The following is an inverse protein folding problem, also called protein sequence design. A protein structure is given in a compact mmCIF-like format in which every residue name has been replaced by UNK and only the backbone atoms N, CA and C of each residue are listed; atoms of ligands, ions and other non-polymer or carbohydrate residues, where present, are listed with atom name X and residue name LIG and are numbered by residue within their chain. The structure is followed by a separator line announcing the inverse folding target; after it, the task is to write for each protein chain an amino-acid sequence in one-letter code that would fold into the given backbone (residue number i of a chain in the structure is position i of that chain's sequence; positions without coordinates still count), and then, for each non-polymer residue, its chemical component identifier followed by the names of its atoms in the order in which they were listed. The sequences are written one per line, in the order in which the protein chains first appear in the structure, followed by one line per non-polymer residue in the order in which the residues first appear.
data_IF_132534561374
#
_entry.id   IF_132534561374
#
_cell.length_a   1.000
_cell.length_b   1.000
_cell.length_c   1.000
_cell.angle_alpha   90.00
_cell.angle_beta   90.00
_cell.angle_gamma   90.00
#
_symmetry.space_group_name_H-M   'P 1'
#
loop_
_entity.id
_entity.type
_entity.pdbx_description
1 polymer ?
#
# COMPACT_ATOMS: atom_id res chain seq x y z
N UNK A 1 -25.27 11.30 -0.68
CA UNK A 1 -24.73 10.52 0.34
C UNK A 1 -24.02 8.91 0.70
N UNK A 2 -22.80 9.26 0.56
CA UNK A 2 -21.87 7.65 0.12
C UNK A 2 -22.38 6.60 1.60
N UNK A 3 -22.89 5.50 0.71
CA UNK A 3 -23.50 4.37 1.88
C UNK A 3 -22.13 3.94 2.43
N UNK A 4 -21.78 4.39 3.32
CA UNK A 4 -20.77 3.96 4.22
C UNK A 4 -20.45 2.19 4.50
N UNK A 5 -19.74 1.21 4.43
CA UNK A 5 -19.42 -0.12 4.43
C UNK A 5 -20.23 0.04 6.30
N UNK A 6 -21.11 -1.17 6.58
CA UNK A 6 -21.46 -2.34 8.09
C UNK A 6 -19.75 -2.01 8.46
N UNK A 7 -19.89 -2.32 9.95
CA UNK A 7 -19.20 -3.02 10.49
C UNK A 7 -19.07 -4.15 9.94
N UNK A 8 -19.92 -5.23 10.06
CA UNK A 8 -19.59 -6.74 9.41
C UNK A 8 -18.79 -6.64 8.08
N UNK A 9 -19.31 -5.43 7.02
CA UNK A 9 -18.36 -5.80 6.15
C UNK A 9 -16.90 -5.08 5.65
N UNK A 10 -16.36 -4.41 6.95
CA UNK A 10 -15.49 -3.60 7.32
C UNK A 10 -14.95 -5.06 7.92
N UNK A 11 -15.32 -5.96 8.86
CA UNK A 11 -14.41 -6.79 9.14
C UNK A 11 -13.92 -8.15 8.16
N UNK A 12 -14.98 -8.10 7.22
CA UNK A 12 -14.94 -9.77 6.83
C UNK A 12 -13.44 -8.50 5.48
N UNK A 13 -13.36 -7.44 5.20
CA UNK A 13 -12.71 -6.93 4.08
C UNK A 13 -11.26 -6.90 5.10
N UNK A 14 -11.08 -6.80 6.03
CA UNK A 14 -10.25 -6.24 6.68
C UNK A 14 -9.17 -7.81 6.96
N UNK A 15 -10.67 -8.98 7.09
CA UNK A 15 -10.01 -10.10 7.20
C UNK A 15 -9.16 -11.02 5.45
N UNK A 16 -10.09 -10.54 4.61
CA UNK A 16 -9.69 -10.85 3.48
C UNK A 16 -8.43 -10.07 3.13
N UNK A 17 -8.12 -8.70 3.33
CA UNK A 17 -7.07 -7.96 2.95
C UNK A 17 -5.64 -8.92 4.28
N UNK A 18 -5.71 -9.33 5.42
CA UNK A 18 -4.89 -9.90 6.29
C UNK A 18 -4.61 -11.08 5.06
N UNK A 19 -5.30 -12.14 4.72
CA UNK A 19 -5.00 -13.35 4.02
C UNK A 19 -4.41 -12.64 2.69
N UNK A 20 -4.43 -12.12 1.98
CA UNK A 20 -4.11 -11.64 0.79
C UNK A 20 -2.23 -10.57 0.89
N UNK A 21 -2.41 -10.14 1.84
CA UNK A 21 -1.26 -9.39 1.59
C UNK A 21 -0.24 -10.18 2.28
N UNK A 22 0.95 -9.52 1.39
CA UNK A 22 2.14 -10.15 1.86
C UNK A 22 3.47 -9.18 1.92
N UNK A 23 4.20 -8.90 3.32
CA UNK A 23 5.44 -7.80 3.32
C UNK A 23 6.47 -8.98 3.20
N UNK A 24 7.46 -8.18 2.06
CA UNK A 24 8.51 -8.60 1.94
C UNK A 24 9.62 -7.56 2.41
N UNK A 25 11.27 -8.29 2.82
CA UNK A 25 12.20 -7.30 3.20
C UNK A 25 12.99 -7.85 1.36
N UNK A 26 13.35 -6.77 0.62
CA UNK A 26 14.10 -7.16 -0.26
C UNK A 26 14.89 -6.65 -0.59
N UNK A 27 16.77 -6.82 -0.84
CA UNK A 27 17.87 -5.82 -1.21
C UNK A 27 17.57 -5.12 -2.66
N UNK A 28 17.46 -3.94 -2.94
CA UNK A 28 16.81 -3.03 -4.28
C UNK A 28 17.47 -3.76 -5.46
N UNK A 29 19.06 -4.17 -5.29
CA UNK A 29 19.83 -5.06 -6.50
C UNK A 29 19.22 -6.56 -7.08
N UNK A 30 17.64 -6.81 -6.37
CA UNK A 30 16.97 -8.07 -6.58
C UNK A 30 15.78 -7.67 -7.65
N UNK A 31 15.53 -6.61 -7.51
CA UNK A 31 14.26 -6.14 -7.69
C UNK A 31 14.58 -5.59 -9.10
N UNK A 32 13.74 -5.68 -10.20
CA UNK A 32 13.49 -5.17 -11.60
C UNK A 32 12.46 -4.55 -11.91
N UNK A 33 12.27 -3.42 -12.45
CA UNK A 33 11.23 -2.76 -12.87
C UNK A 33 10.98 -3.09 -14.38
N UNK A 34 9.75 -3.36 -14.36
CA UNK A 34 9.32 -3.58 -15.57
C UNK A 34 7.79 -3.18 -16.63
N UNK A 35 7.54 -2.41 -17.70
CA UNK A 35 6.71 -1.59 -17.61
C UNK A 35 6.36 -2.16 -19.37
N UNK A 36 5.11 -2.28 -19.47
CA UNK A 36 4.37 -3.10 -20.63
C UNK A 36 4.25 -1.60 -22.02
N UNK A 37 3.56 -1.49 -23.12
CA UNK A 37 3.57 -0.87 -24.05
C UNK A 37 2.17 0.30 -23.70
N UNK A 38 1.50 -0.56 -22.54
CA UNK A 38 -0.03 0.76 -22.05
C UNK A 38 0.85 1.06 -20.85
N UNK A 39 1.64 1.19 -20.42
CA UNK A 39 1.77 1.92 -19.09
C UNK A 39 1.89 1.56 -18.09
N UNK A 40 1.67 0.00 -17.95
CA UNK A 40 1.30 -0.84 -16.65
C UNK A 40 2.74 -1.07 -16.30
N UNK A 41 3.13 -0.74 -14.92
CA UNK A 41 4.35 -0.98 -14.25
C UNK A 41 4.12 -2.12 -13.25
N UNK A 42 5.38 -3.48 -13.57
CA UNK A 42 5.53 -4.21 -12.46
C UNK A 42 6.98 -4.27 -11.75
N UNK A 43 6.98 -4.87 -10.73
CA UNK A 43 7.89 -5.21 -10.14
C UNK A 43 8.61 -6.59 -10.17
N UNK A 44 9.31 -7.29 -10.39
CA UNK A 44 10.04 -8.30 -10.69
C UNK A 44 10.83 -8.59 -9.25
N UNK A 45 10.23 -9.50 -8.46
CA UNK A 45 11.26 -9.81 -7.36
C UNK A 45 12.09 -11.08 -7.08
N UNK A 46 12.97 -11.63 -7.07
CA UNK A 46 13.66 -12.53 -6.88
C UNK A 46 13.32 -13.41 -5.64
N UNK A 47 12.72 -14.48 -5.68
CA UNK A 47 12.00 -14.71 -4.35
C UNK A 47 12.75 -16.40 -4.31
N UNK A 48 12.18 -17.58 -3.21
CA UNK A 48 12.71 -18.45 -2.60
C UNK A 48 12.21 -19.88 -3.87
N UNK A 49 11.00 -19.53 -4.78
CA UNK A 49 10.67 -20.35 -5.46
C UNK A 49 10.43 -19.84 -6.92
N UNK A 50 11.50 -18.91 -7.23
CA UNK A 50 11.85 -18.20 -8.75
C UNK A 50 11.05 -16.67 -8.55
N UNK A 51 11.15 -16.08 -9.61
CA UNK A 51 10.92 -14.65 -10.00
C UNK A 51 9.35 -14.13 -10.08
N UNK A 52 8.82 -13.62 -8.78
CA UNK A 52 7.36 -12.95 -8.30
C UNK A 52 7.44 -12.03 -9.14
N UNK A 53 5.97 -11.89 -9.49
CA UNK A 53 5.86 -10.67 -10.53
C UNK A 53 4.76 -9.63 -10.02
N UNK A 54 4.98 -7.89 -9.30
CA UNK A 54 3.87 -7.96 -8.65
C UNK A 54 3.62 -6.47 -9.64
N UNK A 55 2.66 -6.27 -9.48
CA UNK A 55 1.60 -4.95 -10.33
C UNK A 55 2.04 -3.99 -9.60
N UNK A 56 2.19 -2.30 -10.02
CA UNK A 56 2.49 -1.01 -8.85
C UNK A 56 1.64 -0.35 -9.17
N UNK A 57 1.04 0.04 -7.86
CA UNK A 57 0.12 0.98 -7.28
C UNK A 57 0.69 2.33 -7.64
N UNK A 58 -0.42 3.38 -8.11
CA UNK A 58 0.57 4.67 -7.96
C UNK A 58 1.27 5.45 -6.73
N UNK A 59 1.06 4.89 -5.79
CA UNK A 59 1.36 5.67 -4.56
C UNK A 59 2.84 4.72 -4.08
N UNK A 60 3.06 3.60 -4.64
CA UNK A 60 4.23 3.00 -4.61
C UNK A 60 5.32 3.05 -5.93
N UNK A 61 4.44 3.51 -7.29
CA UNK A 61 5.39 4.61 -7.89
C UNK A 61 6.17 5.60 -7.75
N UNK A 62 5.48 6.57 -6.99
CA UNK A 62 5.92 7.84 -6.11
C UNK A 62 6.56 7.50 -5.00
N UNK A 63 6.31 6.53 -4.20
CA UNK A 63 7.50 5.99 -3.21
C UNK A 63 8.77 4.89 -3.87
N UNK A 64 8.56 4.33 -5.06
CA UNK A 64 9.99 4.18 -5.83
C UNK A 64 10.58 5.27 -6.26
N UNK A 65 10.25 6.12 -6.68
CA UNK A 65 11.00 7.58 -7.73
C UNK A 65 11.23 8.49 -6.93
N UNK A 66 10.35 8.69 -5.14
CA UNK A 66 11.41 9.06 -4.50
C UNK A 66 12.53 8.54 -3.89
N UNK A 67 12.21 7.00 -3.49
CA UNK A 67 13.67 6.47 -3.05
C UNK A 67 14.58 6.49 -4.07
N UNK A 68 14.80 6.64 -5.30
CA UNK A 68 15.78 6.65 -6.38
C UNK A 68 15.97 8.00 -6.92
N UNK A 69 15.11 9.09 -5.85
CA UNK A 69 15.90 10.33 -6.43
C UNK A 69 15.05 10.70 -7.63
N UNK A 70 14.32 10.31 -8.09
CA UNK A 70 14.02 10.36 -9.92
C UNK A 70 12.77 10.75 -9.74
N UNK A 71 12.68 12.47 -10.00
CA UNK A 71 10.82 13.83 -9.62
C UNK A 71 10.37 12.75 -10.88
N UNK A 72 9.27 12.61 -9.42
CA UNK A 72 7.87 11.81 -9.86
C UNK A 72 7.17 12.26 -11.46
N UNK A 73 7.05 13.81 -11.75
CA UNK A 73 6.91 13.66 -13.32
C UNK A 73 7.40 13.20 -14.12
N UNK A 74 8.98 13.40 -14.08
CA UNK A 74 9.59 12.77 -15.39
C UNK A 74 9.94 11.74 -15.51
N UNK A 75 9.20 10.68 -13.56
CA UNK A 75 8.78 9.34 -13.59
C UNK A 75 7.66 9.08 -14.67
N UNK A 76 6.71 9.47 -14.56
CA UNK A 76 5.45 9.54 -14.97
C UNK A 76 5.33 9.67 -16.67
N UNK A 77 6.21 10.65 -16.73
CA UNK A 77 6.65 10.82 -18.00
C UNK A 77 6.66 10.11 -19.02
N UNK A 78 8.26 9.77 -18.70
CA UNK A 78 8.82 8.13 -18.96
C UNK A 78 7.63 7.07 -19.04
N UNK A 79 6.39 7.20 -17.91
CA UNK A 79 6.29 5.84 -18.00
C UNK A 79 4.78 6.06 -19.65
N UNK A 80 4.72 7.23 -19.48
CA UNK A 80 3.55 7.08 -20.40
C UNK A 80 4.33 7.05 -22.01
N UNK A 81 5.71 8.14 -22.17
CA UNK A 81 6.11 8.26 -23.55
C UNK A 81 6.74 7.56 -23.82
N UNK A 82 7.71 6.81 -23.19
CA UNK A 82 9.06 6.08 -23.15
C UNK A 82 9.41 4.81 -22.17
N UNK A 83 8.89 3.87 -21.98
CA UNK A 83 8.45 2.78 -20.96
C UNK A 83 9.70 2.13 -20.85
N UNK A 84 10.18 1.76 -22.24
CA UNK A 84 11.84 1.39 -22.23
C UNK A 84 12.67 2.26 -21.47
N UNK A 85 12.66 2.99 -21.84
CA UNK A 85 13.56 4.60 -20.53
C UNK A 85 13.52 4.56 -19.53
N UNK A 86 11.94 4.10 -19.06
CA UNK A 86 11.66 4.33 -17.42
C UNK A 86 12.43 3.24 -17.27
N UNK A 87 12.21 1.78 -17.75
CA UNK A 87 12.73 0.65 -16.74
C UNK A 87 14.38 0.79 -16.94
N UNK A 88 14.80 0.86 -17.65
CA UNK A 88 16.52 1.32 -18.11
C UNK A 88 17.28 1.96 -16.75
N UNK A 89 16.04 3.28 -16.60
CA UNK A 89 16.31 4.77 -15.63
C UNK A 89 16.64 3.77 -14.17
N UNK A 90 14.97 3.44 -13.79
CA UNK A 90 14.59 2.62 -12.46
C UNK A 90 15.75 1.24 -12.67
N UNK A 91 15.39 0.13 -13.66
CA UNK A 91 16.80 -0.87 -13.46
C UNK A 91 18.15 -0.32 -12.85
N UNK A 92 18.66 0.88 -13.42
CA UNK A 92 20.13 1.16 -13.16
C UNK A 92 20.29 1.47 -11.64
N UNK A 93 19.31 2.44 -11.46
CA UNK A 93 19.46 3.12 -9.84
C UNK A 93 18.94 1.71 -9.02
N UNK A 94 18.41 0.63 -9.16
CA UNK A 94 18.29 -0.63 -8.44
C UNK A 94 19.09 -1.47 -8.32
N UNK A 95 19.90 -1.10 -9.24
CA UNK A 95 21.21 -2.53 -9.55
C UNK A 95 22.34 -1.70 -8.67
N UNK A 96 22.49 -0.37 -8.84
CA UNK A 96 23.65 0.79 -7.73
C UNK A 96 23.53 0.64 -6.40
N UNK A 97 21.91 0.33 -5.88
CA UNK A 97 21.25 0.54 -4.49
C UNK A 97 21.20 -0.55 -3.79
N UNK A 98 22.65 -0.35 -2.63
CA UNK A 98 22.86 -1.71 -1.27
C UNK A 98 21.70 -1.56 0.40
N UNK A 99 20.57 -0.89 -0.66
CA UNK A 99 19.58 -0.20 0.36
C UNK A 99 18.80 -1.65 0.42
N UNK A 100 18.04 -1.86 1.39
CA UNK A 100 16.84 -2.93 1.39
C UNK A 100 15.77 -2.20 1.40
N UNK A 101 14.42 -2.92 0.68
CA UNK A 101 13.26 -2.05 0.99
C UNK A 101 12.09 -2.80 1.28
N UNK A 102 11.36 -2.69 2.04
CA UNK A 102 10.13 -3.06 2.77
C UNK A 102 9.10 -2.91 1.35
N UNK A 103 8.68 -4.43 0.74
CA UNK A 103 7.89 -4.16 -0.57
C UNK A 103 6.34 -4.43 0.26
N UNK A 104 5.27 -3.76 0.77
CA UNK A 104 4.08 -4.14 1.29
C UNK A 104 2.98 -4.16 0.03
N UNK A 105 2.90 -5.69 0.09
CA UNK A 105 1.60 -6.11 -1.27
C UNK A 105 0.33 -6.20 -0.77
N UNK A 106 -0.33 -6.31 -1.99
CA UNK A 106 -2.19 -6.96 -1.20
C UNK A 106 -2.65 -6.77 -2.99
N UNK A 107 -3.37 -8.19 -3.24
CA UNK A 107 -3.88 -8.91 -3.87
C UNK A 107 -2.95 -9.11 -5.29
N UNK A 108 -1.96 -8.94 -5.41
CA UNK A 108 -0.86 -9.12 -6.13
C UNK A 108 -0.14 -7.92 -6.72
N UNK A 109 -0.50 -6.87 -6.25
CA UNK A 109 0.04 -5.28 -6.58
C UNK A 109 0.83 -5.63 -5.00
N UNK A 110 2.50 -4.62 -5.68
CA UNK A 110 2.91 -3.76 -4.50
C UNK A 110 2.23 -2.71 -4.17
N UNK A 111 1.43 -2.13 -2.61
CA UNK A 111 1.13 -0.89 -2.72
C UNK A 111 2.31 0.16 -1.62
N UNK A 112 3.09 -0.33 -1.34
CA UNK A 112 3.95 0.52 -0.71
C UNK A 112 5.58 0.23 -0.99
N UNK A 113 6.44 1.29 -1.17
CA UNK A 113 7.79 0.61 -1.04
C UNK A 113 8.36 2.02 -0.07
N UNK A 114 9.03 0.81 0.91
CA UNK A 114 9.13 1.64 2.02
C UNK A 114 10.47 1.05 2.70
N UNK A 115 11.34 2.01 3.90
CA UNK A 115 12.15 1.80 4.10
C UNK A 115 12.34 -0.10 4.90
N UNK A 116 13.22 -0.95 4.86
CA UNK A 116 13.61 -1.95 5.88
C UNK A 116 13.04 -1.59 7.01
N UNK A 117 13.34 -0.47 7.95
CA UNK A 117 12.92 -0.03 9.00
C UNK A 117 11.56 -0.11 9.71
N UNK A 118 10.96 0.18 8.87
CA UNK A 118 9.40 0.64 8.80
C UNK A 118 9.07 -0.55 9.40
N UNK A 119 8.46 0.18 10.65
CA UNK A 119 7.44 -1.11 11.38
C UNK A 119 5.84 -0.86 11.16
N UNK A 120 5.46 -2.33 10.59
CA UNK A 120 4.15 -2.32 10.30
C UNK A 120 3.18 -1.81 11.46
N UNK A 121 1.99 -1.08 10.48
CA UNK A 121 0.54 -1.06 11.82
C UNK A 121 -0.25 -1.25 10.76
N UNK A 122 -1.34 -2.36 10.95
CA UNK A 122 -2.08 -2.49 9.64
C UNK A 122 -3.68 -2.52 10.10
N UNK A 123 -4.54 -1.75 9.30
CA UNK A 123 -5.69 -1.92 9.74
C UNK A 123 -6.28 -3.04 10.30
N UNK A 124 -6.29 -3.82 10.21
CA UNK A 124 -6.34 -4.68 10.98
C UNK A 124 -5.98 -4.76 12.52
N UNK A 125 -4.67 -4.55 13.00
CA UNK A 125 -4.47 -4.38 13.90
C UNK A 125 -4.98 -3.26 14.95
N UNK A 126 -4.90 -2.27 13.91
CA UNK A 126 -5.77 -1.08 14.46
C UNK A 126 -6.97 -0.94 14.70
N UNK A 127 -7.97 -1.85 14.08
CA UNK A 127 -9.76 -2.18 14.03
C UNK A 127 -9.59 -3.18 15.20
N UNK A 128 -8.30 -3.97 15.76
CA UNK A 128 -8.69 -4.56 16.61
C UNK A 128 -8.54 -4.28 18.50
N UNK A 129 -7.70 -2.97 18.22
CA UNK A 129 -7.09 -2.59 19.38
C UNK A 129 -8.39 -1.75 19.37
N UNK A 130 -9.07 -0.89 18.67
CA UNK A 130 -9.99 0.19 18.86
C UNK A 130 -11.14 0.23 19.11
N UNK A 131 -11.70 -1.09 18.08
CA UNK A 131 -13.09 -1.10 17.63
C UNK A 131 -13.78 -1.93 19.79
N UNK A 132 -13.10 -2.67 20.30
CA UNK A 132 -13.57 -3.30 22.05
C UNK A 132 -13.28 -2.03 22.67
N UNK A 133 -12.83 -0.99 22.42
CA UNK A 133 -12.74 0.31 23.54
C UNK A 133 -13.77 0.95 22.66
N UNK A 134 -13.92 1.51 21.59
CA UNK A 134 -15.23 2.71 20.97
C UNK A 134 -16.72 1.55 21.45
N UNK A 135 -16.92 0.26 21.54
CA UNK A 135 -17.73 -0.43 21.90
C UNK A 135 -18.11 -0.26 23.05
N UNK A 136 -16.91 -0.16 23.95
CA UNK A 136 -17.74 0.50 25.38
C UNK A 136 -18.25 1.54 25.87
N UNK A 137 -18.25 2.40 25.14
CA UNK A 137 -18.43 4.06 25.10
C UNK A 137 -20.42 3.83 25.19
N UNK A 138 -20.76 4.35 26.42
CA UNK A 138 -22.19 4.23 25.75
C UNK A 138 -22.96 4.82 25.17
N UNK A 139 -24.27 4.33 24.68
CA UNK A 139 -24.99 4.32 23.39
C UNK A 139 -24.25 4.93 22.32
N UNK A 140 -22.89 4.45 21.83
CA UNK A 140 -22.12 4.54 20.72
C UNK A 140 -23.02 4.06 19.16
N UNK A 141 -22.92 4.64 18.26
CA UNK A 141 -23.71 4.12 17.26
C UNK A 141 -22.32 4.56 16.12
N UNK A 142 -22.12 3.34 15.45
CA UNK A 142 -21.31 3.40 14.34
C UNK A 142 -22.22 4.15 12.74
N UNK A 143 -21.40 5.06 12.64
CA UNK A 143 -22.49 6.31 11.58
C UNK A 143 -22.26 6.21 10.20
N UNK A 144 -20.60 5.68 10.11
CA UNK A 144 -20.16 5.22 8.64
C UNK A 144 -18.68 4.46 9.15
N UNK A 145 -17.98 3.43 7.63
CA UNK A 145 -17.25 3.24 7.98
C UNK A 145 -16.87 3.12 5.96
N UNK A 146 -15.54 4.14 6.13
CA UNK A 146 -14.80 3.62 4.87
C UNK A 146 -13.66 3.56 4.54
N UNK A 147 -13.13 2.75 3.65
CA UNK A 147 -11.39 2.15 3.44
C UNK A 147 -11.31 2.23 2.54
N UNK A 148 -10.27 3.13 2.02
CA UNK A 148 -9.34 3.20 0.49
C UNK A 148 -8.39 2.59 0.11
N UNK A 149 -7.45 3.11 -0.55
CA UNK A 149 -6.36 2.39 -0.58
C UNK A 149 -5.34 2.50 0.23
N UNK A 150 -5.19 3.94 0.61
CA UNK A 150 -4.51 4.77 1.63
C UNK A 150 -5.35 4.81 3.20
N UNK A 151 -6.36 5.06 3.33
CA UNK A 151 -6.82 5.43 4.56
C UNK A 151 -7.80 4.35 4.96
N UNK A 152 -8.35 4.49 6.49
CA UNK A 152 -9.16 4.09 6.98
C UNK A 152 -10.21 5.30 7.80
N UNK A 153 -11.11 5.15 7.33
CA UNK A 153 -12.64 6.11 8.49
C UNK A 153 -13.34 5.73 8.95
N UNK A 154 -13.31 6.04 10.29
CA UNK A 154 -14.36 4.93 11.48
C UNK A 154 -15.36 6.58 11.39
N UNK A 155 -16.18 6.48 11.55
CA UNK A 155 -17.05 7.81 11.96
C UNK A 155 -18.13 7.44 13.33
N UNK A 156 -17.90 7.56 14.41
CA UNK A 156 -18.65 7.16 15.62
C UNK A 156 -19.38 8.47 16.43
N UNK A 157 -20.13 7.89 16.89
CA UNK A 157 -21.32 9.43 17.38
C UNK A 157 -21.67 8.53 18.58
N UNK A 158 -21.20 9.38 19.44
CA UNK A 158 -21.87 9.41 20.96
C UNK A 158 -22.56 10.18 22.00
N UNK A 159 -23.64 9.84 22.40
CA UNK A 159 -24.63 11.51 22.74
C UNK A 159 -23.86 12.19 24.14
N UNK A 160 -23.09 11.41 24.81
CA UNK A 160 -21.80 11.96 25.91
C UNK A 160 -21.09 12.77 25.43
N UNK A 161 -20.28 12.99 23.90
CA UNK A 161 -19.71 13.93 23.95
C UNK A 161 -20.02 15.42 23.21
N UNK A 162 -21.51 15.27 23.44
CA UNK A 162 -21.97 16.54 22.97
C UNK A 162 -21.46 17.68 23.90
N UNK A 163 -20.27 18.45 23.64
CA UNK A 163 -20.49 20.24 23.88
C UNK A 163 -21.07 20.62 24.08
N UNK A 164 -22.02 21.31 25.01
CA UNK A 164 -22.63 22.21 25.35
C UNK A 164 -21.83 23.75 24.93
#
# INVERSE_FOLDING_TARGET
MKNGRTLVSLAQELERQLNSKKDLVVPSALMRHDTDDTGQTRLVVEETGGPARYGVTPLARRQLADKLKIPYAYFERMRSEQPVLLDRNVNTWLQSDDDRRMLRTLDGNVRAVLSDRYRRLDNYDLAESVLPILQRLPEVRFESVELTETRMYLKVVTPQLKHE
#
